data_IF_484822974907
#
_entry.id   IF_484822974907
#
_cell.length_a   1.000
_cell.length_b   1.000
_cell.length_c   1.000
_cell.angle_alpha   90.00
_cell.angle_beta   90.00
_cell.angle_gamma   90.00
#
_symmetry.space_group_name_H-M   'P 1'
#
loop_
_entity.id
_entity.type
_entity.pdbx_description
1 polymer ?
#
# COMPACT_ATOMS: atom_id res chain seq x y z
N UNK A 1 0.23 -22.37 0.56
CA UNK A 1 0.63 -20.67 0.30
C UNK A 1 -0.36 -19.94 0.88
N UNK A 2 0.31 -19.10 1.54
CA UNK A 2 -0.31 -17.46 1.84
C UNK A 2 -0.08 -16.37 1.02
N UNK A 3 -1.52 -16.37 -0.01
CA UNK A 3 -1.77 -15.62 -1.40
C UNK A 3 -2.93 -14.80 -0.84
N UNK A 4 -3.00 -13.58 -0.90
CA UNK A 4 -4.25 -12.87 -1.36
C UNK A 4 -4.64 -12.96 -2.58
N UNK A 5 -6.20 -13.23 -2.44
CA UNK A 5 -6.64 -13.50 -3.62
C UNK A 5 -7.34 -12.40 -4.14
N UNK A 6 -8.15 -11.35 -5.06
CA UNK A 6 -8.57 -10.45 -5.30
C UNK A 6 -9.01 -10.85 -6.84
N UNK A 7 -10.63 -10.03 -6.43
CA UNK A 7 -11.41 -10.73 -7.56
C UNK A 7 -12.03 -9.46 -7.78
N UNK A 8 -12.60 -8.53 -9.06
CA UNK A 8 -13.53 -7.66 -9.28
C UNK A 8 -14.00 -8.53 -10.59
N UNK A 9 -15.38 -8.12 -10.67
CA UNK A 9 -16.56 -8.81 -11.41
C UNK A 9 -16.45 -7.42 -12.55
N UNK A 10 -16.65 -6.74 -12.02
CA UNK A 10 -17.53 -5.34 -13.05
C UNK A 10 -17.01 -3.85 -12.70
N UNK A 11 -16.13 -3.22 -13.33
CA UNK A 11 -16.32 -1.75 -12.69
C UNK A 11 -16.13 -0.66 -13.55
N UNK A 12 -17.23 0.43 -13.71
CA UNK A 12 -18.01 1.25 -14.35
C UNK A 12 -17.81 2.91 -14.03
N UNK A 13 -17.35 3.78 -14.22
CA UNK A 13 -18.02 5.40 -13.97
C UNK A 13 -19.23 5.62 -15.28
N UNK A 14 -20.45 5.66 -15.09
CA UNK A 14 -21.45 6.20 -15.96
C UNK A 14 -21.19 4.58 -16.49
N UNK A 15 -21.60 5.08 -17.89
CA UNK A 15 -21.74 4.01 -18.76
C UNK A 15 -20.59 3.50 -19.42
N UNK A 16 -19.24 3.31 -18.88
CA UNK A 16 -17.62 3.19 -19.22
C UNK A 16 -17.42 2.59 -18.68
N UNK A 17 -17.18 1.03 -18.95
CA UNK A 17 -16.15 0.13 -18.03
C UNK A 17 -15.25 0.02 -18.35
N UNK A 18 -14.60 0.58 -16.67
CA UNK A 18 -13.07 0.79 -16.53
C UNK A 18 -12.42 -1.58 -15.93
N UNK A 19 -13.43 -1.52 -15.45
CA UNK A 19 -13.03 -3.25 -15.14
C UNK A 19 -13.96 -4.09 -15.79
N UNK A 20 -13.73 -5.50 -16.32
CA UNK A 20 -14.86 -6.35 -16.91
C UNK A 20 -13.84 -7.60 -16.08
N UNK A 21 -13.67 -8.09 -15.65
CA UNK A 21 -13.81 -9.80 -15.17
C UNK A 21 -12.18 -9.84 -14.61
N UNK A 22 -11.66 -9.10 -13.42
CA UNK A 22 -10.29 -9.19 -13.11
C UNK A 22 -10.00 -9.81 -11.71
N UNK A 23 -8.75 -10.57 -12.22
CA UNK A 23 -8.57 -11.20 -11.02
C UNK A 23 -7.02 -12.06 -10.89
N UNK A 24 -6.64 -11.27 -9.40
CA UNK A 24 -5.50 -11.29 -8.91
C UNK A 24 -4.84 -11.90 -8.10
N UNK A 25 -3.75 -12.92 -8.04
CA UNK A 25 -3.57 -13.21 -6.68
C UNK A 25 -1.80 -12.98 -6.52
N UNK A 26 -1.61 -12.56 -5.31
CA UNK A 26 -0.35 -12.20 -4.68
C UNK A 26 -0.23 -13.42 -3.04
N UNK A 27 1.27 -13.35 -3.72
CA UNK A 27 1.86 -13.97 -2.96
C UNK A 27 2.36 -13.40 -1.47
N UNK A 28 2.21 -13.58 -0.31
CA UNK A 28 3.00 -12.94 0.73
C UNK A 28 4.86 -13.21 0.20
N UNK A 29 5.29 -11.99 0.27
CA UNK A 29 6.86 -11.59 0.29
C UNK A 29 6.68 -11.33 -0.97
N UNK A 30 6.24 -11.01 -2.14
CA UNK A 30 5.99 -10.84 -3.45
C UNK A 30 5.69 -9.42 -3.82
N UNK A 31 6.61 -8.53 -4.68
CA UNK A 31 6.11 -7.36 -5.12
C UNK A 31 5.24 -7.27 -6.02
N UNK A 32 4.32 -7.04 -6.35
CA UNK A 32 3.65 -6.39 -7.52
C UNK A 32 3.47 -5.01 -8.26
N UNK A 33 3.77 -5.26 -9.75
CA UNK A 33 3.54 -3.81 -10.14
C UNK A 33 2.24 -3.79 -10.92
N UNK A 34 1.38 -2.40 -11.14
CA UNK A 34 0.99 -2.54 -12.05
C UNK A 34 1.21 -1.63 -12.74
N UNK A 35 0.83 -2.06 -14.42
CA UNK A 35 1.85 -1.29 -15.43
C UNK A 35 0.36 -1.27 -16.53
N UNK A 36 0.34 -0.24 -17.06
CA UNK A 36 -0.25 0.64 -17.73
C UNK A 36 -0.07 2.22 -18.62
N UNK A 37 -1.15 2.25 -19.99
CA UNK A 37 -0.85 4.09 -20.00
C UNK A 37 -2.01 4.76 -19.11
N UNK A 38 -1.63 5.89 -19.03
CA UNK A 38 -2.47 6.80 -18.13
C UNK A 38 -3.88 6.94 -18.20
N UNK A 39 -5.30 7.07 -17.84
CA UNK A 39 -6.27 6.36 -17.69
C UNK A 39 -7.06 5.27 -17.98
N UNK A 40 -6.05 4.45 -18.11
CA UNK A 40 -6.46 2.57 -18.41
C UNK A 40 -7.17 2.47 -16.65
N UNK A 41 -7.05 3.40 -15.86
CA UNK A 41 -7.64 3.03 -14.35
C UNK A 41 -6.42 2.22 -13.56
N UNK A 42 -5.36 2.49 -13.47
CA UNK A 42 -4.84 2.27 -12.13
C UNK A 42 -4.60 2.59 -10.79
N UNK A 43 -4.64 3.79 -11.13
CA UNK A 43 -5.28 4.11 -9.59
C UNK A 43 -6.66 4.35 -8.92
N UNK A 44 -7.65 3.84 -9.75
CA UNK A 44 -8.75 3.25 -9.74
C UNK A 44 -9.11 1.90 -9.17
N UNK A 45 -7.71 1.09 -9.88
CA UNK A 45 -7.94 0.05 -8.92
C UNK A 45 -7.52 0.10 -7.76
N UNK A 46 -6.38 0.65 -7.24
CA UNK A 46 -5.44 1.21 -5.81
C UNK A 46 -6.42 1.47 -5.24
N UNK A 47 -7.23 2.56 -5.39
CA UNK A 47 -8.77 3.18 -4.61
C UNK A 47 -9.43 2.01 -4.78
N UNK A 48 -10.01 0.87 -5.04
CA UNK A 48 -10.95 -0.07 -4.97
C UNK A 48 -10.40 -1.04 -4.46
N UNK A 49 -9.13 -1.46 -3.75
CA UNK A 49 -8.56 -2.10 -3.06
C UNK A 49 -8.12 -1.18 -1.79
N UNK A 50 -8.09 -0.01 -1.44
CA UNK A 50 -8.24 0.80 -0.42
C UNK A 50 -9.60 0.99 -0.48
N UNK A 51 -10.64 0.62 -0.57
CA UNK A 51 -11.91 0.73 -0.24
C UNK A 51 -12.59 2.28 -0.31
N UNK A 52 -11.83 2.71 -0.89
CA UNK A 52 -12.33 4.48 -1.11
C UNK A 52 -13.20 4.69 -2.08
N UNK A 53 -14.18 3.45 -3.11
CA UNK A 53 -14.67 3.24 -3.85
C UNK A 53 -15.48 1.97 -3.62
N UNK A 54 -16.91 2.45 -3.61
CA UNK A 54 -18.00 1.34 -3.63
C UNK A 54 -17.55 0.30 -5.15
N UNK A 55 -17.60 -1.12 -4.53
CA UNK A 55 -17.38 -1.93 -6.05
C UNK A 55 -18.23 -3.08 -5.40
N UNK A 56 -17.86 -4.42 -6.62
CA UNK A 56 -18.22 -5.21 -6.29
C UNK A 56 -17.19 -6.56 -5.96
N UNK A 57 -16.10 -5.53 -5.41
CA UNK A 57 -14.61 -6.07 -5.17
C UNK A 57 -14.62 -6.78 -4.33
N UNK A 58 -13.50 -7.82 -4.13
CA UNK A 58 -13.65 -9.05 -3.04
C UNK A 58 -12.63 -9.72 -3.43
N UNK A 59 -12.10 -9.76 -1.90
CA UNK A 59 -10.61 -9.73 -1.24
C UNK A 59 -10.54 -10.88 -0.62
N UNK A 60 -9.57 -12.69 -0.38
CA UNK A 60 -9.62 -13.68 0.15
C UNK A 60 -8.36 -13.58 0.60
N UNK A 61 -7.98 -14.23 2.06
CA UNK A 61 -6.83 -14.34 2.29
C UNK A 61 -6.85 -15.38 3.84
N UNK A 62 -6.38 -16.31 3.33
CA UNK A 62 -6.53 -17.54 4.62
C UNK A 62 -8.10 -18.18 4.79
N UNK A 63 -8.42 -18.24 3.22
CA UNK A 63 -10.02 -18.46 2.91
C UNK A 63 -11.15 -17.46 4.67
N UNK A 64 -10.64 -16.38 4.49
CA UNK A 64 -11.65 -15.03 5.01
C UNK A 64 -11.43 -14.06 4.21
N UNK A 65 -12.89 -13.94 3.80
CA UNK A 65 -13.62 -12.50 2.69
C UNK A 65 -12.85 -11.44 3.82
N UNK A 66 -12.10 -10.60 3.20
CA UNK A 66 -11.84 -8.99 3.25
C UNK A 66 -12.84 -8.26 3.14
N UNK A 67 -13.42 -7.51 3.90
CA UNK A 67 -13.93 -6.19 3.47
C UNK A 67 -13.06 -4.87 2.85
N UNK A 68 -12.92 -4.49 1.71
CA UNK A 68 -12.07 -3.32 0.92
C UNK A 68 -11.91 -1.99 2.01
N UNK A 69 -10.96 -1.65 2.05
CA UNK A 69 -10.68 -0.24 3.38
C UNK A 69 -10.63 -0.87 4.60
N UNK A 70 -11.45 -1.73 5.14
CA UNK A 70 -11.00 -2.61 6.03
C UNK A 70 -10.00 -3.31 6.96
N UNK A 71 -8.75 -2.91 6.85
CA UNK A 71 -7.73 -3.52 7.66
C UNK A 71 -6.73 -2.99 8.41
N UNK A 72 -6.70 -2.81 9.88
CA UNK A 72 -5.59 -2.52 10.25
C UNK A 72 -3.93 -2.42 9.96
N UNK A 73 -3.74 -3.40 8.87
CA UNK A 73 -2.21 -3.11 8.80
C UNK A 73 -2.36 -3.47 6.71
N UNK A 74 -3.26 -2.75 6.23
CA UNK A 74 -2.95 -2.29 5.26
C UNK A 74 -2.70 -1.04 4.76
N UNK A 75 -1.58 -0.69 4.37
CA UNK A 75 -1.26 0.99 3.83
C UNK A 75 -1.59 1.12 2.95
N UNK A 76 -2.10 2.39 2.52
CA UNK A 76 -2.63 2.89 1.31
C UNK A 76 -1.26 4.50 1.04
N UNK A 77 -1.09 4.40 0.25
CA UNK A 77 -0.12 5.99 -0.26
C UNK A 77 -1.14 6.69 -1.36
N UNK A 78 -2.15 7.67 -1.01
CA UNK A 78 -2.47 8.23 -2.12
C UNK A 78 -1.02 9.07 -2.91
N UNK A 79 -1.52 8.87 -4.12
CA UNK A 79 -0.81 9.65 -5.20
C UNK A 79 0.14 11.28 -4.68
N UNK A 80 -0.85 12.34 -4.10
CA UNK A 80 -0.75 13.29 -3.28
C UNK A 80 -0.44 13.58 -1.79
N UNK A 81 0.93 13.80 -1.82
CA UNK A 81 1.48 13.84 -0.62
C UNK A 81 1.10 14.87 -0.03
N UNK A 82 0.45 16.10 0.34
CA UNK A 82 -0.35 17.26 0.47
C UNK A 82 -0.33 16.85 1.37
N UNK A 83 0.75 17.70 2.70
CA UNK A 83 0.79 17.63 3.75
C UNK A 83 2.40 17.18 4.68
N UNK A 84 2.25 16.35 4.21
CA UNK A 84 3.45 15.25 4.17
C UNK A 84 5.33 16.18 4.43
N UNK A 85 5.16 17.27 3.27
CA UNK A 85 6.43 17.97 3.42
C UNK A 85 6.03 18.88 4.02
N UNK A 86 5.50 19.06 5.05
CA UNK A 86 5.70 20.01 6.15
C UNK A 86 5.79 18.71 7.60
N UNK A 87 6.51 17.84 7.47
CA UNK A 87 6.64 17.08 8.72
C UNK A 87 7.85 16.85 8.28
N UNK A 88 9.00 16.81 9.78
CA UNK A 88 9.91 16.56 9.86
C UNK A 88 10.55 14.61 9.26
N UNK A 89 11.56 14.80 8.51
CA UNK A 89 11.72 13.24 8.29
C UNK A 89 11.82 12.18 9.97
N UNK A 90 11.79 12.46 10.70
CA UNK A 90 11.55 11.59 11.95
C UNK A 90 9.94 11.84 12.42
N UNK A 91 9.58 12.39 11.96
CA UNK A 91 7.30 12.46 11.86
C UNK A 91 6.87 11.76 10.71
N UNK A 92 7.74 11.63 9.42
CA UNK A 92 7.45 10.77 8.87
C UNK A 92 7.58 9.15 8.86
N UNK A 93 8.70 9.30 9.53
CA UNK A 93 9.42 8.01 9.78
C UNK A 93 8.42 7.03 11.34
N UNK A 94 8.13 7.55 11.86
CA UNK A 94 7.39 7.70 13.16
C UNK A 94 6.09 7.14 12.92
N UNK A 95 5.82 7.89 11.91
CA UNK A 95 4.23 7.70 11.35
C UNK A 95 3.93 6.40 10.29
N UNK A 96 5.02 6.36 9.62
CA UNK A 96 5.39 5.04 8.53
C UNK A 96 5.52 3.65 9.49
N UNK A 97 6.36 4.31 10.74
CA UNK A 97 6.86 2.62 11.46
C UNK A 97 5.78 2.31 12.15
N UNK A 98 4.88 2.70 12.89
CA UNK A 98 3.53 3.01 13.88
C UNK A 98 3.04 1.85 13.00
N UNK A 99 3.27 1.64 11.96
CA UNK A 99 2.14 0.46 10.99
C UNK A 99 2.85 -0.77 11.00
N UNK A 100 3.82 -1.04 11.31
CA UNK A 100 4.53 -2.30 11.99
C UNK A 100 4.21 -2.98 12.83
N UNK A 101 2.88 -2.62 13.60
CA UNK A 101 2.46 -2.59 14.63
C UNK A 101 3.69 -2.62 16.17
N UNK A 102 4.81 -1.52 16.05
CA UNK A 102 5.85 -1.78 16.76
C UNK A 102 6.26 -0.07 16.68
N UNK A 103 6.93 0.05 17.99
CA UNK A 103 7.06 1.38 18.48
C UNK A 103 8.44 2.28 18.28
N UNK A 104 8.59 3.09 17.50
CA UNK A 104 9.89 3.56 16.95
C UNK A 104 10.77 3.79 18.13
N UNK A 105 12.01 3.30 18.44
CA UNK A 105 12.45 3.34 19.50
C UNK A 105 14.47 3.73 19.11
N UNK A 106 14.88 4.52 20.01
CA UNK A 106 15.84 5.16 19.56
C UNK A 106 16.83 4.53 18.56
N UNK A 107 16.79 3.48 18.87
CA UNK A 107 17.85 1.66 18.96
C UNK A 107 17.89 1.53 17.35
N UNK A 108 16.09 1.68 16.44
CA UNK A 108 15.51 0.87 15.74
C UNK A 108 16.00 2.17 14.44
N UNK A 109 15.64 3.42 15.12
CA UNK A 109 16.18 4.94 14.48
C UNK A 109 17.76 4.90 13.56
N UNK A 110 18.63 4.42 13.86
CA UNK A 110 19.54 4.03 13.48
C UNK A 110 20.32 3.41 12.53
N UNK A 111 18.84 2.03 12.66
CA UNK A 111 19.41 1.54 11.86
C UNK A 111 18.50 1.21 10.35
N UNK A 112 17.29 1.77 10.92
CA UNK A 112 16.44 2.59 9.59
C UNK A 112 16.97 4.03 8.29
N UNK A 113 18.05 4.76 9.30
CA UNK A 113 18.24 5.69 8.49
C UNK A 113 19.89 4.94 8.19
N UNK A 114 20.20 4.11 8.26
CA UNK A 114 21.72 3.48 8.14
C UNK A 114 22.56 4.40 7.64
N UNK A 115 22.27 5.61 8.79
CA UNK A 115 23.61 6.69 7.97
C UNK A 115 24.84 6.07 8.23
N UNK A 116 25.39 6.33 7.02
CA UNK A 116 26.92 5.41 6.96
C UNK A 116 27.80 5.96 8.45
N UNK A 117 28.50 5.25 8.99
CA UNK A 117 29.17 5.11 10.21
C UNK A 117 30.01 6.44 9.53
N UNK A 118 30.20 7.68 9.24
CA UNK A 118 31.74 8.02 9.04
C UNK A 118 32.94 7.38 10.22
N UNK A 119 33.77 6.57 9.92
CA UNK A 119 34.80 6.67 10.18
C UNK A 119 35.23 7.67 10.62
N UNK A 120 35.55 8.33 10.86
CA UNK A 120 36.65 9.75 11.36
C UNK A 120 37.84 9.02 11.11
N UNK A 121 38.23 9.14 9.69
CA UNK A 121 39.64 9.12 9.30
C UNK A 121 40.60 9.80 10.57
N UNK A 122 40.91 9.26 11.43
CA UNK A 122 42.21 10.16 12.11
C UNK A 122 43.46 10.43 11.04
N UNK A 123 43.39 11.91 10.84
CA UNK A 123 44.86 12.04 10.00
C UNK A 123 46.08 11.38 10.76
#
# INVERSE_FOLDING_TARGET
MNSLNIYLDHFAFGKQPIFVKQEVSVTKGNIVGIIGENGIGKSTFVNLLAGNITSTLQINYHNKSLVPGYNPFVFFQPDDFTGLEYLTTLEVTQYFYCFTGRSLIKKNLICLFKLPTFKKKKY
#
